data_IF_822691815416
#
_entry.id   IF_822691815416
#
_cell.length_a   1.000
_cell.length_b   1.000
_cell.length_c   1.000
_cell.angle_alpha   90.00
_cell.angle_beta   90.00
_cell.angle_gamma   90.00
#
_symmetry.space_group_name_H-M   'P 1'
#
loop_
_entity.id
_entity.type
_entity.pdbx_description
1 polymer ?
#
# COMPACT_ATOMS: atom_id res chain seq x y z
N UNK A 1 -4.81 16.41 22.89
CA UNK A 1 -4.34 17.59 22.53
C UNK A 1 -3.22 17.66 21.68
N UNK A 2 -2.43 16.62 21.54
CA UNK A 2 -1.33 16.62 20.62
C UNK A 2 -1.32 16.53 19.23
N UNK A 3 -2.40 15.41 18.37
CA UNK A 3 -2.96 15.30 17.30
C UNK A 3 -3.89 16.52 17.14
N UNK A 4 -4.66 17.06 17.54
CA UNK A 4 -5.65 18.38 17.38
C UNK A 4 -4.63 19.37 16.71
N UNK A 5 -3.59 19.36 17.80
CA UNK A 5 -2.54 20.96 17.39
C UNK A 5 -1.70 19.94 16.23
N UNK A 6 -1.57 18.75 15.80
CA UNK A 6 -0.78 18.57 14.41
C UNK A 6 -1.62 18.81 13.83
N UNK A 7 -3.19 18.12 13.61
CA UNK A 7 -4.28 18.61 12.37
C UNK A 7 -4.28 19.79 12.06
N UNK A 8 -4.43 20.90 13.29
CA UNK A 8 -4.52 22.09 12.66
C UNK A 8 -3.54 22.55 12.12
N UNK A 9 -2.27 22.99 12.49
CA UNK A 9 -0.87 23.04 11.69
C UNK A 9 -1.34 22.27 10.31
N UNK A 10 -2.04 21.16 10.04
CA UNK A 10 -1.88 20.76 8.47
C UNK A 10 -2.83 21.35 7.59
N UNK A 11 -4.19 21.20 8.55
CA UNK A 11 -5.20 21.63 7.77
C UNK A 11 -4.50 23.20 7.65
N UNK A 12 -4.02 24.19 8.50
CA UNK A 12 -4.07 25.90 8.24
C UNK A 12 -2.53 25.85 7.17
N UNK A 13 -2.15 25.06 6.84
CA UNK A 13 -1.18 24.79 5.41
C UNK A 13 -1.39 24.08 4.37
N UNK A 14 -2.71 23.88 4.22
CA UNK A 14 -3.00 22.97 2.97
C UNK A 14 -3.44 21.79 2.74
N UNK A 15 -2.84 21.02 3.88
CA UNK A 15 -3.37 19.51 4.07
C UNK A 15 -4.38 19.52 4.04
N UNK A 16 -5.09 18.75 2.75
CA UNK A 16 -6.38 18.84 2.42
C UNK A 16 -7.05 17.23 2.48
N UNK A 17 -6.57 16.26 2.31
CA UNK A 17 -6.81 15.06 2.56
C UNK A 17 -6.66 14.12 3.16
N UNK A 18 -7.31 13.54 4.17
CA UNK A 18 -7.27 12.54 5.35
C UNK A 18 -7.54 11.14 4.85
N UNK A 19 -6.67 9.99 5.05
CA UNK A 19 -6.99 8.79 4.64
C UNK A 19 -7.40 8.06 6.15
N UNK A 20 -8.41 7.12 6.40
CA UNK A 20 -8.30 6.29 7.32
C UNK A 20 -9.35 5.09 6.77
N UNK A 21 -9.63 3.93 7.45
CA UNK A 21 -10.27 2.77 7.26
C UNK A 21 -11.36 2.49 8.95
N UNK A 22 -12.37 1.85 8.21
CA UNK A 22 -12.99 1.16 9.30
C UNK A 22 -12.41 0.23 10.41
N UNK A 23 -11.35 -0.52 9.67
CA UNK A 23 -10.37 -1.47 10.29
C UNK A 23 -9.25 -0.89 11.49
N UNK A 24 -8.82 0.55 10.90
CA UNK A 24 -7.93 1.41 11.70
C UNK A 24 -8.52 2.08 13.46
N UNK A 25 -8.07 1.46 14.35
CA UNK A 25 -8.94 1.27 15.63
C UNK A 25 -9.01 2.67 16.03
N UNK A 26 -10.53 3.38 16.40
CA UNK A 26 -10.47 4.44 17.01
C UNK A 26 -10.06 5.81 16.32
N UNK A 27 -9.22 5.39 14.63
CA UNK A 27 -9.00 6.47 13.91
C UNK A 27 -10.21 7.48 13.59
N UNK A 28 -11.07 6.72 12.72
CA UNK A 28 -12.47 7.58 12.33
C UNK A 28 -12.77 8.03 13.72
N UNK A 29 -13.37 7.79 14.73
CA UNK A 29 -13.60 8.28 15.87
C UNK A 29 -12.71 9.57 16.08
N UNK A 30 -11.40 9.33 16.18
CA UNK A 30 -10.47 10.78 16.85
C UNK A 30 -10.66 11.49 15.82
N UNK A 31 -10.79 11.31 14.32
CA UNK A 31 -10.95 12.43 13.59
C UNK A 31 -11.97 13.05 13.52
N UNK A 32 -13.24 12.03 13.30
CA UNK A 32 -14.73 12.84 13.22
C UNK A 32 -14.57 13.71 14.46
N UNK A 33 -14.18 13.44 15.46
CA UNK A 33 -14.53 14.43 16.99
C UNK A 33 -13.87 15.80 16.83
N UNK A 34 -12.14 15.71 16.30
CA UNK A 34 -12.00 16.78 16.04
C UNK A 34 -12.31 17.43 15.22
N UNK A 35 -12.69 17.08 13.65
CA UNK A 35 -13.04 17.89 12.61
C UNK A 35 -14.56 19.08 13.10
N UNK A 36 -15.45 17.74 13.88
CA UNK A 36 -16.70 18.06 14.34
C UNK A 36 -16.40 19.62 15.26
N UNK A 37 -15.65 19.01 16.22
CA UNK A 37 -15.14 20.00 17.73
C UNK A 37 -14.90 21.60 17.01
N UNK A 38 -13.75 21.52 15.83
CA UNK A 38 -13.16 22.39 14.91
C UNK A 38 -13.70 23.23 14.11
N UNK A 39 -15.02 22.48 13.58
CA UNK A 39 -15.73 23.11 11.84
C UNK A 39 -14.65 22.71 10.60
N UNK A 40 -13.72 21.96 10.60
CA UNK A 40 -12.70 21.30 9.42
C UNK A 40 -13.70 20.41 8.33
N UNK A 41 -14.62 20.24 8.46
CA UNK A 41 -15.54 18.99 7.56
C UNK A 41 -15.21 19.71 6.41
N UNK A 42 -15.24 20.82 5.97
CA UNK A 42 -15.64 21.91 4.39
C UNK A 42 -14.19 22.30 4.38
N UNK A 43 -13.46 21.81 5.00
CA UNK A 43 -11.71 22.52 4.49
C UNK A 43 -11.33 21.57 4.09
N UNK A 44 -11.41 19.57 4.69
CA UNK A 44 -10.62 18.18 4.14
C UNK A 44 -11.99 17.66 3.26
N UNK A 45 -10.99 16.82 2.51
CA UNK A 45 -11.31 15.50 2.04
C UNK A 45 -11.07 14.33 2.84
N UNK A 46 -12.07 13.38 3.31
CA UNK A 46 -12.08 12.42 4.16
C UNK A 46 -12.06 11.00 3.47
N UNK A 47 -10.73 10.15 3.00
CA UNK A 47 -11.07 9.10 2.29
C UNK A 47 -11.43 8.05 3.89
N UNK A 48 -12.45 7.44 3.59
CA UNK A 48 -12.52 5.68 4.51
C UNK A 48 -12.43 4.55 3.61
N UNK A 49 -12.54 3.80 4.10
CA UNK A 49 -12.42 2.36 3.30
C UNK A 49 -13.29 1.21 3.91
N UNK A 50 -14.26 -0.02 2.81
CA UNK A 50 -15.23 -0.77 3.12
C UNK A 50 -14.17 -1.77 3.38
N UNK A 51 -13.90 -3.08 4.45
CA UNK A 51 -13.44 -3.94 4.62
C UNK A 51 -13.78 -5.36 3.47
N UNK A 52 -14.13 -5.45 2.13
CA UNK A 52 -15.16 -6.07 1.81
C UNK A 52 -15.01 -7.76 2.19
N UNK A 53 -14.03 -8.16 3.20
CA UNK A 53 -13.94 -9.43 3.13
C UNK A 53 -14.55 -9.51 4.96
N UNK A 54 -15.13 -8.26 5.64
CA UNK A 54 -16.05 -8.24 6.47
C UNK A 54 -17.54 -8.26 6.56
N UNK A 55 -17.95 -8.16 4.89
CA UNK A 55 -18.97 -7.92 4.74
C UNK A 55 -20.03 -9.18 3.70
N UNK A 56 -21.44 -9.47 3.67
CA UNK A 56 -21.79 -10.76 2.80
C UNK A 56 -22.90 -10.48 2.83
N UNK A 57 -23.67 -9.41 2.81
CA UNK A 57 -24.72 -8.43 2.01
C UNK A 57 -24.23 -7.03 1.81
N UNK A 58 -25.60 -6.71 1.02
CA UNK A 58 -25.76 -5.05 0.92
C UNK A 58 -26.68 -4.34 2.23
N UNK A 59 -26.96 -5.12 3.03
CA UNK A 59 -27.46 -4.87 4.73
C UNK A 59 -26.41 -4.89 5.49
N UNK A 60 -25.38 -5.81 5.44
CA UNK A 60 -24.29 -5.49 6.21
C UNK A 60 -23.54 -4.65 5.56
N UNK A 61 -22.94 -4.10 3.97
CA UNK A 61 -22.25 -3.24 4.25
C UNK A 61 -23.07 -1.54 4.78
N UNK A 62 -24.32 -1.69 4.43
CA UNK A 62 -25.31 -0.42 4.54
C UNK A 62 -24.73 0.19 6.51
N UNK A 63 -25.13 -1.34 6.93
CA UNK A 63 -24.96 -0.80 8.77
C UNK A 63 -23.58 -0.40 8.92
N UNK A 64 -22.35 -0.86 8.22
CA UNK A 64 -20.71 -0.66 8.30
C UNK A 64 -20.91 0.81 7.81
N UNK A 65 -21.30 1.28 6.47
CA UNK A 65 -21.35 2.64 6.29
C UNK A 65 -22.07 3.63 6.86
N UNK A 66 -23.02 3.36 7.51
CA UNK A 66 -23.52 4.48 8.73
C UNK A 66 -22.77 3.98 9.51
N UNK A 67 -21.89 3.39 10.25
CA UNK A 67 -21.56 3.24 11.23
C UNK A 67 -20.14 4.23 10.96
N UNK A 68 -19.25 3.69 9.64
CA UNK A 68 -18.43 4.79 9.83
C UNK A 68 -18.84 6.00 9.89
N UNK A 69 -20.12 6.51 9.15
CA UNK A 69 -20.27 8.26 9.11
C UNK A 69 -20.62 8.82 10.48
N UNK A 70 -21.40 7.90 11.23
CA UNK A 70 -21.13 8.01 12.69
C UNK A 70 -20.13 8.26 13.58
N UNK A 71 -19.06 7.66 13.44
CA UNK A 71 -17.93 7.36 14.03
C UNK A 71 -17.27 8.83 13.52
N UNK A 72 -16.93 9.47 12.13
CA UNK A 72 -16.29 10.39 11.19
C UNK A 72 -17.71 11.72 11.83
N UNK A 73 -18.48 11.60 12.47
CA UNK A 73 -19.49 12.62 12.61
C UNK A 73 -19.55 13.79 11.55
N UNK A 74 -20.35 13.20 10.26
CA UNK A 74 -20.45 13.17 9.00
C UNK A 74 -21.41 12.83 8.08
N UNK A 75 -22.35 13.35 7.16
CA UNK A 75 -22.84 12.50 6.43
C UNK A 75 -22.66 12.61 5.31
N UNK A 76 -21.23 12.55 4.90
CA UNK A 76 -20.50 12.42 3.36
C UNK A 76 -19.51 11.84 3.45
N UNK A 77 -19.08 10.88 2.86
CA UNK A 77 -16.95 11.09 2.78
C UNK A 77 -17.07 11.04 1.11
N UNK A 78 -15.99 12.33 1.13
CA UNK A 78 -15.15 12.68 -0.17
C UNK A 78 -14.39 11.72 -0.79
N UNK A 79 -13.70 10.23 -0.21
CA UNK A 79 -12.83 8.97 -0.84
C UNK A 79 -13.52 7.71 -0.34
N UNK A 80 -14.65 6.84 -1.08
CA UNK A 80 -14.78 5.84 -0.78
C UNK A 80 -14.12 4.69 -1.04
N UNK A 81 -13.05 3.63 -0.55
CA UNK A 81 -12.34 2.50 -1.09
C UNK A 81 -12.61 1.67 -0.49
N UNK A 82 -13.14 0.35 -1.78
CA UNK A 82 -12.72 -0.84 -2.04
C UNK A 82 -11.72 -1.55 -0.69
N UNK A 83 -11.37 -1.87 0.39
CA UNK A 83 -10.41 -2.06 0.90
C UNK A 83 -9.39 -3.18 1.06
N UNK A 84 -8.09 -3.05 0.33
CA UNK A 84 -7.55 -4.33 0.08
C UNK A 84 -8.20 -5.32 -1.16
N UNK A 85 -8.72 -4.47 -1.97
CA UNK A 85 -9.52 -5.08 -3.55
C UNK A 85 -8.26 -6.17 -3.82
N UNK A 86 -8.51 -7.66 -4.05
CA UNK A 86 -6.99 -8.59 -4.44
C UNK A 86 -7.23 -8.51 -5.99
N UNK A 87 -8.68 -8.41 -6.24
CA UNK A 87 -8.45 -9.32 -7.72
C UNK A 87 -10.07 -8.93 -8.58
N UNK A 88 -10.34 -9.34 -10.15
CA UNK A 88 -11.65 -8.45 -10.52
C UNK A 88 -12.53 -10.05 -10.05
N UNK A 89 -11.79 -10.91 -9.83
CA UNK A 89 -12.81 -12.03 -9.01
C UNK A 89 -13.45 -11.53 -8.06
N UNK A 90 -13.05 -10.96 -6.61
CA UNK A 90 -13.38 -10.82 -5.62
C UNK A 90 -14.25 -9.40 -6.18
N UNK A 91 -14.21 -8.32 -7.12
CA UNK A 91 -14.90 -7.14 -7.63
C UNK A 91 -16.26 -7.45 -8.13
N UNK A 92 -15.74 -8.88 -8.97
CA UNK A 92 -17.45 -9.75 -9.79
C UNK A 92 -18.20 -10.49 -8.49
N UNK A 93 -17.43 -10.42 -7.27
CA UNK A 93 -18.53 -11.27 -6.52
C UNK A 93 -19.42 -9.87 -5.95
N UNK A 94 -18.48 -9.15 -5.61
CA UNK A 94 -19.19 -7.77 -4.98
C UNK A 94 -20.19 -6.93 -6.18
N UNK A 95 -20.17 -7.48 -6.98
CA UNK A 95 -21.24 -6.94 -8.39
C UNK A 95 -22.52 -7.64 -7.83
N UNK A 96 -22.44 -9.23 -8.04
CA UNK A 96 -23.36 -10.12 -8.15
C UNK A 96 -23.98 -9.81 -6.79
N UNK A 97 -23.12 -9.41 -5.69
CA UNK A 97 -23.76 -8.97 -4.27
C UNK A 97 -24.82 -7.75 -4.43
N UNK A 98 -24.81 -7.01 -5.32
CA UNK A 98 -25.45 -5.51 -5.49
C UNK A 98 -24.54 -4.54 -5.50
N UNK A 99 -23.63 -4.50 -5.05
CA UNK A 99 -22.67 -3.12 -4.72
C UNK A 99 -22.75 -1.99 -5.83
N UNK A 100 -23.03 -2.07 -7.37
CA UNK A 100 -22.84 -1.06 -8.11
C UNK A 100 -24.48 -0.44 -8.00
N UNK A 101 -25.32 -1.15 -7.12
CA UNK A 101 -26.65 -0.50 -6.68
C UNK A 101 -26.71 0.69 -5.74
N UNK A 102 -25.70 0.05 -4.66
CA UNK A 102 -25.43 0.69 -3.50
C UNK A 102 -24.82 1.09 -3.88
N UNK A 103 -23.58 1.75 -5.19
CA UNK A 103 -22.84 2.66 -5.14
C UNK A 103 -23.78 4.06 -5.67
N UNK A 104 -24.33 3.56 -6.73
CA UNK A 104 -25.43 4.28 -7.52
C UNK A 104 -25.67 5.31 -6.71
N UNK A 105 -27.24 4.65 -5.76
CA UNK A 105 -27.52 4.93 -4.86
C UNK A 105 -26.53 6.18 -3.74
N UNK A 106 -25.22 5.98 -2.81
CA UNK A 106 -24.62 6.77 -2.47
C UNK A 106 -24.32 7.43 -3.31
N UNK A 107 -23.68 7.64 -4.46
CA UNK A 107 -23.40 8.86 -4.76
C UNK A 107 -24.92 10.01 -5.40
N UNK A 108 -25.64 9.28 -5.52
CA UNK A 108 -26.71 10.33 -6.13
C UNK A 108 -27.22 11.19 -4.93
N UNK A 109 -27.56 10.54 -3.48
CA UNK A 109 -27.92 10.56 -2.28
C UNK A 109 -26.81 11.59 -1.80
N UNK A 110 -25.98 11.91 -2.57
CA UNK A 110 -24.18 12.64 -1.92
C UNK A 110 -23.36 12.12 -0.62
N UNK A 111 -24.14 10.73 -0.22
CA UNK A 111 -23.11 10.53 1.00
C UNK A 111 -21.62 9.98 0.67
N UNK A 112 -21.20 9.72 -0.92
CA UNK A 112 -20.34 9.21 -1.18
C UNK A 112 -19.59 9.93 -2.81
N UNK A 113 -18.94 10.98 -2.73
CA UNK A 113 -18.52 11.76 -3.72
C UNK A 113 -17.60 11.13 -4.93
N UNK A 114 -17.21 10.14 -4.45
CA UNK A 114 -16.12 9.24 -5.21
C UNK A 114 -15.38 8.02 -4.78
N UNK A 115 -15.58 7.17 -5.72
CA UNK A 115 -15.50 5.59 -5.65
C UNK A 115 -14.03 5.12 -6.26
N UNK A 116 -12.94 4.22 -5.22
CA UNK A 116 -12.13 3.97 -5.36
C UNK A 116 -11.29 2.46 -5.03
N UNK A 117 -10.42 2.04 -4.95
CA UNK A 117 -9.93 0.51 -4.03
C UNK A 117 -8.64 1.24 -3.97
N UNK A 118 -8.42 0.48 -2.89
CA UNK A 118 -6.77 -0.21 -1.86
C UNK A 118 -6.33 -1.13 -2.53
N UNK A 119 -4.88 -1.19 -2.82
CA UNK A 119 -4.35 -2.37 -3.78
C UNK A 119 -2.80 -3.14 -3.10
N UNK A 120 -3.06 -4.21 -2.66
CA UNK A 120 -1.86 -4.81 -2.72
C UNK A 120 -1.55 -6.11 -3.28
N UNK A 121 -1.15 -6.31 -4.37
CA UNK A 121 -0.85 -7.42 -5.20
C UNK A 121 0.07 -6.94 -6.13
N UNK A 122 -0.29 -8.04 -7.76
CA UNK A 122 0.85 -7.51 -8.99
C UNK A 122 0.48 -7.20 -10.10
N UNK A 123 1.13 -6.27 -10.34
CA UNK A 123 0.84 -5.19 -11.46
C UNK A 123 -0.67 -6.28 -12.49
N UNK A 124 -0.30 -7.39 -12.96
CA UNK A 124 -1.39 -7.88 -13.78
C UNK A 124 -3.15 -7.81 -13.25
N UNK A 125 -2.75 -8.12 -12.50
CA UNK A 125 -4.40 -8.09 -11.15
C UNK A 125 -5.01 -6.65 -11.05
N UNK A 126 -3.58 -5.63 -10.35
CA UNK A 126 -3.71 -4.09 -10.59
C UNK A 126 -4.58 -3.89 -12.10
N UNK A 127 -3.53 -4.06 -12.96
CA UNK A 127 -4.75 -3.23 -14.35
C UNK A 127 -5.34 -3.95 -14.88
N UNK A 128 -5.41 -5.26 -14.52
CA UNK A 128 -7.23 -6.20 -14.78
C UNK A 128 -8.66 -5.60 -13.45
N UNK A 129 -8.01 -5.03 -12.77
CA UNK A 129 -8.68 -4.03 -11.50
C UNK A 129 -9.29 -3.08 -12.51
N UNK A 130 -8.36 -1.92 -12.84
CA UNK A 130 -8.34 -0.72 -13.73
C UNK A 130 -9.57 -1.18 -14.86
N UNK A 131 -9.85 -2.36 -15.20
CA UNK A 131 -10.49 -2.14 -16.65
C UNK A 131 -11.58 -2.77 -16.51
N UNK A 132 -12.22 -3.38 -14.86
CA UNK A 132 -12.95 -4.04 -14.59
C UNK A 132 -14.32 -2.89 -13.95
N UNK A 133 -14.17 -1.80 -14.03
CA UNK A 133 -14.75 -0.62 -13.29
C UNK A 133 -14.28 0.40 -13.89
N UNK A 134 -14.98 1.58 -13.95
CA UNK A 134 -15.02 3.52 -13.90
C UNK A 134 -14.97 3.79 -12.85
N UNK A 135 -13.45 3.17 -12.28
CA UNK A 135 -12.68 3.75 -10.85
C UNK A 135 -12.57 5.51 -11.21
N UNK A 136 -13.05 6.10 -10.22
CA UNK A 136 -12.52 7.52 -9.63
C UNK A 136 -11.33 7.88 -9.21
N UNK A 137 -10.21 6.50 -8.44
CA UNK A 137 -9.10 6.92 -8.01
C UNK A 137 -8.63 5.50 -7.58
N UNK A 138 -7.32 5.54 -7.47
CA UNK A 138 -6.84 4.06 -6.91
C UNK A 138 -5.67 4.46 -5.94
N UNK A 139 -5.39 3.52 -4.88
CA UNK A 139 -4.36 4.16 -4.08
C UNK A 139 -3.55 2.78 -3.70
N UNK A 140 -2.34 2.51 -3.89
CA UNK A 140 -1.24 2.01 -4.34
C UNK A 140 -0.09 1.79 -3.18
N UNK A 141 0.80 1.11 -2.85
CA UNK A 141 2.00 1.14 -2.03
C UNK A 141 2.92 1.49 -3.32
N UNK A 142 3.53 2.69 -3.48
CA UNK A 142 4.70 2.64 -4.68
C UNK A 142 5.77 3.80 -3.75
N UNK A 143 6.87 3.55 -3.71
CA UNK A 143 8.46 4.17 -3.34
C UNK A 143 9.38 3.82 -4.27
N UNK A 144 10.30 4.79 -4.17
CA UNK A 144 11.85 4.15 -5.07
C UNK A 144 12.42 2.86 -4.88
N UNK A 145 12.11 2.21 -3.67
CA UNK A 145 12.31 0.95 -3.39
C UNK A 145 11.49 0.03 -4.45
N UNK A 146 10.08 -0.02 -4.28
CA UNK A 146 9.41 -1.11 -4.68
C UNK A 146 8.94 -0.24 -6.54
N UNK A 147 9.48 -0.19 -7.06
CA UNK A 147 9.64 0.11 -8.64
C UNK A 147 8.67 -0.87 -9.67
N UNK A 148 8.86 -2.23 -9.13
CA UNK A 148 8.66 -3.28 -9.73
C UNK A 148 7.91 -4.20 -8.70
N UNK A 149 7.69 -3.88 -7.57
CA UNK A 149 6.92 -4.76 -6.26
C UNK A 149 5.31 -3.98 -6.84
N UNK A 150 4.16 -4.78 -6.41
CA UNK A 150 3.12 -4.82 -6.18
C UNK A 150 2.59 -4.02 -7.74
N UNK A 151 1.41 -3.16 -7.72
CA UNK A 151 1.42 -2.56 -9.07
C UNK A 151 2.31 -1.68 -9.61
N UNK A 152 3.43 -1.66 -8.87
CA UNK A 152 4.67 -1.01 -9.88
C UNK A 152 4.59 0.09 -10.32
N UNK A 153 6.00 0.92 -11.40
CA UNK A 153 5.42 1.99 -12.07
C UNK A 153 4.78 1.36 -13.22
N UNK A 154 5.00 0.27 -13.64
CA UNK A 154 3.79 0.03 -15.03
C UNK A 154 2.23 -0.31 -14.43
N UNK A 155 1.92 -0.47 -13.41
CA UNK A 155 1.05 -0.19 -12.87
C UNK A 155 0.17 1.96 -12.75
N UNK A 156 1.31 2.10 -12.06
CA UNK A 156 0.73 3.47 -11.91
C UNK A 156 1.12 4.37 -13.01
N UNK A 157 1.96 4.14 -14.61
CA UNK A 157 1.96 4.64 -15.77
C UNK A 157 0.31 4.11 -15.95
N UNK A 158 -0.19 2.72 -16.42
CA UNK A 158 -1.32 2.85 -16.79
C UNK A 158 -2.77 3.40 -15.92
N UNK A 159 -2.77 3.45 -14.80
CA UNK A 159 -3.41 3.80 -14.28
C UNK A 159 -4.04 5.26 -14.51
N UNK A 160 -3.09 6.00 -14.89
CA UNK A 160 -2.42 7.43 -15.87
C UNK A 160 -3.03 7.41 -16.95
N UNK A 161 -2.48 6.17 -17.51
CA UNK A 161 -3.10 6.96 -18.81
C UNK A 161 -4.68 6.30 -19.33
N UNK A 162 -5.03 5.97 -18.31
CA UNK A 162 -6.63 5.87 -18.43
C UNK A 162 -7.73 7.09 -17.42
N UNK A 163 -6.42 7.81 -17.00
CA UNK A 163 -6.91 9.32 -16.29
C UNK A 163 -7.28 9.02 -14.86
N UNK A 164 -7.04 7.54 -14.26
CA UNK A 164 -7.00 7.26 -12.95
C UNK A 164 -6.55 7.85 -12.23
N UNK A 165 -6.84 9.07 -11.14
CA UNK A 165 -5.62 9.43 -10.29
C UNK A 165 -4.87 8.52 -9.19
N UNK A 166 -3.81 8.02 -9.28
CA UNK A 166 -2.94 7.18 -8.20
C UNK A 166 -2.58 7.93 -7.08
N UNK A 167 -3.21 7.40 -5.69
CA UNK A 167 -2.48 7.83 -4.45
C UNK A 167 -1.35 6.88 -3.99
N UNK A 168 -1.09 7.48 -3.35
CA UNK A 168 0.18 6.58 -3.02
C UNK A 168 0.57 6.69 -1.21
N UNK A 169 0.39 5.16 -1.21
CA UNK A 169 0.31 4.78 0.48
C UNK A 169 1.77 3.97 0.16
N UNK A 170 2.11 4.37 2.12
CA UNK A 170 4.02 3.73 1.90
C UNK A 170 4.84 4.67 1.36
N UNK A 171 4.83 5.54 1.17
CA UNK A 171 5.65 6.17 0.82
C UNK A 171 7.30 5.99 1.04
N UNK A 172 7.20 5.77 2.31
CA UNK A 172 8.79 5.78 3.14
C UNK A 172 8.83 4.40 3.92
N UNK A 173 7.88 3.11 3.51
CA UNK A 173 7.81 2.17 4.75
C UNK A 173 7.87 2.09 5.63
N UNK A 174 6.82 3.41 6.33
CA UNK A 174 6.24 3.36 7.81
C UNK A 174 7.67 3.72 8.35
N UNK A 175 8.56 5.14 7.52
CA UNK A 175 10.32 5.85 8.35
C UNK A 175 11.37 4.85 7.87
N UNK A 176 10.79 3.37 7.31
CA UNK A 176 11.91 2.47 7.11
C UNK A 176 13.43 2.92 6.35
N UNK A 177 12.49 3.38 5.09
CA UNK A 177 13.42 4.45 4.19
C UNK A 177 14.23 5.74 4.30
N UNK A 178 14.11 6.10 6.13
CA UNK A 178 14.45 7.13 6.51
C UNK A 178 15.52 6.68 7.61
N UNK A 179 15.62 6.37 8.79
CA UNK A 179 15.91 5.76 9.82
C UNK A 179 16.49 3.87 9.73
N UNK A 180 15.81 3.25 9.08
CA UNK A 180 16.22 1.78 8.71
C UNK A 180 16.76 1.74 7.39
N UNK A 181 17.50 2.49 6.91
CA UNK A 181 18.46 2.45 5.79
C UNK A 181 19.75 2.14 6.32
N UNK A 182 20.49 1.39 5.96
CA UNK A 182 22.02 1.24 6.30
C UNK A 182 22.84 2.18 5.61
N UNK A 183 23.94 1.90 6.53
CA UNK A 183 24.83 3.02 6.79
C UNK A 183 25.52 3.81 5.33
N UNK A 184 25.38 2.94 4.23
CA UNK A 184 26.22 3.42 2.56
C UNK A 184 24.63 3.99 2.06
N UNK A 185 23.45 3.26 2.18
CA UNK A 185 22.91 4.22 1.65
C UNK A 185 22.50 5.70 2.23
N UNK A 186 22.32 5.87 3.46
CA UNK A 186 22.82 7.08 4.08
C UNK A 186 24.02 7.71 3.99
N UNK A 187 24.60 7.37 3.69
CA UNK A 187 26.10 8.07 2.89
C UNK A 187 26.16 8.39 1.75
N UNK A 188 25.18 7.99 1.00
CA UNK A 188 24.77 8.27 -0.58
C UNK A 188 24.38 9.40 -0.64
N UNK A 189 22.42 9.34 0.44
CA UNK A 189 21.73 10.99 0.17
C UNK A 189 22.89 11.85 1.03
N UNK A 190 23.68 11.77 1.77
CA UNK A 190 24.42 12.57 2.80
C UNK A 190 25.50 13.90 1.41
N UNK A 191 26.12 12.48 0.34
CA UNK A 191 26.67 12.88 -0.01
C UNK A 191 26.19 13.63 -1.31
N UNK A 192 24.96 13.59 -1.80
CA UNK A 192 24.24 13.90 -2.70
C UNK A 192 23.83 15.69 -2.41
N UNK A 193 23.76 16.20 -3.68
CA UNK A 193 23.36 17.79 -3.65
C UNK A 193 22.36 17.93 -4.43
N UNK A 194 21.30 19.01 -4.46
CA UNK A 194 21.49 19.57 -2.87
C UNK A 194 21.01 18.58 -1.53
N UNK A 195 21.28 19.47 -0.42
CA UNK A 195 21.86 18.14 0.94
C UNK A 195 20.00 18.32 1.32
N UNK A 196 19.58 17.37 1.38
CA UNK A 196 18.11 16.70 1.85
C UNK A 196 18.41 15.47 2.82
N UNK A 197 17.10 15.56 2.95
CA UNK A 197 16.65 14.49 3.94
C UNK A 197 16.67 12.79 3.54
N UNK A 198 16.55 11.89 4.19
CA UNK A 198 16.50 10.69 2.99
C UNK A 198 14.62 10.77 3.06
N UNK A 199 14.03 11.21 3.98
CA UNK A 199 12.30 11.46 3.94
C UNK A 199 12.12 12.82 2.60
N UNK A 200 12.77 13.50 2.57
CA UNK A 200 12.69 14.94 1.44
C UNK A 200 13.46 14.04 -0.05
N UNK A 201 14.31 13.15 -0.43
CA UNK A 201 14.61 12.40 -1.52
C UNK A 201 13.75 11.38 -1.59
N UNK A 202 12.64 10.46 -0.84
CA UNK A 202 12.01 9.31 -0.90
C UNK A 202 10.23 10.36 -1.55
N UNK A 203 10.28 11.65 -0.61
CA UNK A 203 8.65 12.12 -1.31
C UNK A 203 8.87 12.62 -2.07
N UNK A 204 10.07 13.66 -2.56
CA UNK A 204 10.53 14.34 -3.94
C UNK A 204 10.39 13.50 -5.39
N UNK A 205 10.92 11.98 -4.87
CA UNK A 205 10.91 10.98 -6.17
C UNK A 205 9.51 10.78 -6.39
N UNK A 206 8.81 10.42 -5.41
CA UNK A 206 7.62 9.97 -5.90
C UNK A 206 6.81 11.12 -6.41
N UNK A 207 6.61 12.71 -5.90
CA UNK A 207 6.28 14.10 -6.69
C UNK A 207 6.96 14.73 -8.37
N UNK A 208 7.77 13.58 -8.41
CA UNK A 208 8.65 14.14 -9.56
C UNK A 208 8.10 12.97 -10.73
N UNK A 209 7.16 12.77 -10.90
CA UNK A 209 6.14 11.83 -11.11
C UNK A 209 4.83 12.52 -11.34
N UNK A 210 4.62 12.91 -12.99
CA UNK A 210 3.28 13.46 -13.13
C UNK A 210 2.32 12.26 -13.06
N UNK A 211 1.99 11.02 -12.91
CA UNK A 211 1.35 10.01 -13.21
C UNK A 211 0.79 9.96 -11.12
N UNK A 212 1.70 10.91 -10.17
CA UNK A 212 1.12 10.20 -8.95
C UNK A 212 0.20 11.83 -8.86
N UNK A 213 -0.79 12.06 -7.79
CA UNK A 213 -1.61 12.86 -7.58
C UNK A 213 -1.72 12.92 -6.23
N UNK A 214 -1.76 12.07 -5.05
CA UNK A 214 -1.19 12.43 -3.65
C UNK A 214 -0.57 11.33 -3.24
N UNK A 215 0.18 11.76 -2.53
CA UNK A 215 1.52 10.85 -1.71
C UNK A 215 0.45 11.07 0.12
N UNK A 216 0.12 10.03 0.78
CA UNK A 216 0.13 9.72 2.09
C UNK A 216 1.03 9.29 2.77
N UNK A 217 0.87 10.44 3.90
CA UNK A 217 2.28 10.22 5.07
C UNK A 217 1.62 9.87 6.43
N UNK A 218 2.01 8.84 7.35
CA UNK A 218 2.11 8.85 8.38
C UNK A 218 2.35 9.55 9.44
N UNK A 219 2.66 10.82 9.42
CA UNK A 219 3.32 12.21 10.47
C UNK A 219 2.96 11.86 11.49
N UNK A 220 4.20 11.52 12.50
CA UNK A 220 2.99 11.30 14.40
C UNK A 220 3.81 12.31 15.00
N UNK A 221 4.74 13.78 14.38
CA UNK A 221 5.32 14.56 14.70
C UNK A 221 4.76 15.75 14.34
N UNK A 222 4.68 16.97 14.88
CA UNK A 222 5.08 18.70 14.23
C UNK A 222 5.86 18.57 13.75
N UNK A 223 7.46 18.23 13.58
CA UNK A 223 8.69 18.36 12.94
C UNK A 223 8.31 17.42 11.73
N UNK A 224 7.93 16.64 11.33
CA UNK A 224 7.63 15.56 10.52
C UNK A 224 6.23 16.30 9.36
N UNK A 225 5.30 16.71 10.09
CA UNK A 225 4.11 17.63 9.29
C UNK A 225 5.04 18.78 9.03
N UNK A 226 5.73 19.33 9.55
CA UNK A 226 6.52 20.88 8.48
C UNK A 226 7.29 20.18 7.69
N UNK A 227 8.23 19.40 7.86
CA UNK A 227 9.10 19.22 6.94
C UNK A 227 8.35 18.35 5.62
N UNK A 228 7.58 17.55 5.66
CA UNK A 228 6.63 17.08 4.81
C UNK A 228 6.03 18.37 4.00
N UNK A 229 5.18 19.36 4.61
CA UNK A 229 4.40 20.51 3.44
C UNK A 229 5.49 21.26 3.22
N UNK A 230 6.76 21.69 3.95
CA UNK A 230 8.00 22.34 2.98
C UNK A 230 8.58 21.40 2.10
N UNK A 231 8.43 20.05 1.95
CA UNK A 231 8.58 19.33 0.81
C UNK A 231 7.40 19.51 -0.44
N UNK A 232 6.13 19.40 0.14
CA UNK A 232 5.45 19.45 -1.00
C UNK A 232 5.18 21.31 -1.61
N UNK A 233 5.32 22.09 -1.05
CA UNK A 233 5.26 23.19 -1.41
C UNK A 233 6.17 23.39 -2.44
N UNK A 234 7.64 22.73 -2.05
CA UNK A 234 8.57 23.15 -3.46
C UNK A 234 9.22 22.52 -4.43
N UNK A 235 8.37 20.91 -4.16
CA UNK A 235 8.84 19.91 -5.08
C UNK A 235 8.03 20.38 -6.34
N UNK A 236 8.76 19.78 -7.55
CA UNK A 236 8.62 20.32 -9.00
C UNK A 236 8.60 19.08 -9.76
N UNK A 237 7.36 18.52 -10.59
CA UNK A 237 7.02 16.99 -11.81
C UNK A 237 8.35 17.71 -12.32
N UNK A 238 9.27 16.58 -12.50
CA UNK A 238 10.30 16.30 -13.48
C UNK A 238 11.54 17.51 -13.45
N UNK A 239 11.88 17.19 -11.73
CA UNK A 239 12.68 18.63 -11.20
C UNK A 239 13.88 16.75 -10.96
N UNK A 240 13.75 16.29 -11.31
CA UNK A 240 14.71 15.18 -10.67
C UNK A 240 15.84 14.86 -11.98
N UNK A 241 17.19 15.07 -11.37
CA UNK A 241 18.26 14.60 -12.86
C UNK A 241 18.48 13.30 -13.03
N UNK A 242 19.03 13.35 -13.85
CA UNK A 242 19.84 11.70 -14.09
C UNK A 242 20.72 11.42 -12.86
N UNK A 243 21.68 12.50 -12.51
CA UNK A 243 22.68 12.28 -11.60
C UNK A 243 21.49 11.41 -10.27
N UNK A 244 20.61 12.33 -9.93
CA UNK A 244 19.54 11.99 -8.90
C UNK A 244 19.11 10.73 -9.13
N UNK A 245 18.63 10.13 -10.27
CA UNK A 245 18.25 8.62 -10.77
C UNK A 245 19.31 7.93 -10.64
N UNK A 246 21.09 8.20 -11.10
CA UNK A 246 21.87 7.11 -10.69
C UNK A 246 22.25 6.99 -9.25
N UNK A 247 21.77 8.22 -7.80
CA UNK A 247 22.02 7.74 -6.92
C UNK A 247 21.00 7.16 -6.38
N UNK A 248 19.88 7.05 -6.94
CA UNK A 248 18.54 6.57 -5.99
C UNK A 248 19.08 5.04 -6.69
N UNK A 249 19.15 4.42 -7.57
CA UNK A 249 19.72 3.21 -8.51
C UNK A 249 20.63 2.83 -6.85
N UNK A 250 22.29 3.48 -6.59
CA UNK A 250 23.13 2.93 -5.86
C UNK A 250 22.58 2.81 -4.59
N UNK A 251 21.77 3.69 -3.70
CA UNK A 251 20.85 3.39 -2.79
C UNK A 251 20.26 2.09 -2.75
N UNK A 252 19.39 1.53 -3.67
CA UNK A 252 18.78 0.67 -3.93
C UNK A 252 19.46 -0.62 -4.01
N UNK A 253 20.89 -0.74 -4.63
CA UNK A 253 22.03 -1.17 -4.57
C UNK A 253 22.17 -1.78 -3.27
N UNK A 254 22.90 -0.82 -2.61
CA UNK A 254 23.17 -0.69 -1.12
C UNK A 254 22.46 -1.35 0.10
N UNK A 255 20.76 -0.90 -0.07
CA UNK A 255 19.89 -1.32 0.37
C UNK A 255 19.87 -3.02 0.29
N UNK A 256 20.26 -3.70 -1.35
CA UNK A 256 19.96 -5.00 -1.41
C UNK A 256 21.23 -5.82 -1.30
N UNK A 257 21.98 -5.28 -1.22
CA UNK A 257 23.46 -5.95 -0.71
C UNK A 257 23.31 -7.37 0.69
N UNK A 258 22.20 -6.92 1.69
CA UNK A 258 21.67 -7.74 1.94
C UNK A 258 20.76 -8.71 1.62
N UNK A 259 20.06 -8.89 0.83
CA UNK A 259 19.20 -9.56 0.17
C UNK A 259 19.54 -11.38 -0.20
N UNK A 260 18.87 -11.99 0.40
CA UNK A 260 19.37 -13.04 0.06
C UNK A 260 18.57 -14.19 -1.05
N UNK A 261 17.74 -13.52 -1.76
CA UNK A 261 17.41 -13.88 -3.15
C UNK A 261 17.10 -12.47 -3.51
N UNK A 262 17.99 -12.70 -5.27
CA UNK A 262 18.01 -11.68 -6.22
C UNK A 262 16.48 -11.12 -6.83
N UNK A 263 15.51 -11.39 -6.51
CA UNK A 263 13.81 -11.55 -7.19
C UNK A 263 13.93 -9.87 -6.94
N UNK A 264 13.58 -9.82 -8.49
CA UNK A 264 12.79 -7.95 -8.81
C UNK A 264 11.41 -8.01 -9.09
N UNK A 265 10.78 -9.12 -8.56
CA UNK A 265 9.29 -9.07 -8.51
C UNK A 265 8.52 -8.86 -10.11
N UNK A 266 8.91 -9.49 -10.55
CA UNK A 266 8.88 -9.29 -12.19
C UNK A 266 7.75 -10.01 -12.22
N UNK A 267 7.13 -10.97 -11.60
CA UNK A 267 6.14 -12.11 -11.66
C UNK A 267 5.85 -13.07 -13.04
N UNK A 268 7.38 -12.98 -13.70
CA UNK A 268 7.04 -13.96 -14.96
C UNK A 268 6.88 -15.44 -14.44
N UNK A 269 7.22 -16.06 -13.20
CA UNK A 269 6.80 -16.87 -12.43
C UNK A 269 5.26 -17.36 -12.36
N UNK A 270 4.48 -16.14 -12.23
CA UNK A 270 2.93 -16.62 -11.78
C UNK A 270 2.50 -16.88 -13.17
N UNK A 271 1.23 -17.28 -13.10
CA UNK A 271 0.93 -17.89 -11.96
C UNK A 271 1.25 -19.14 -11.40
N UNK A 272 1.81 -19.41 -10.17
CA UNK A 272 1.67 -20.74 -9.68
C UNK A 272 1.01 -21.33 -9.64
N UNK A 273 1.38 -22.98 -10.70
CA UNK A 273 0.13 -23.95 -10.19
C UNK A 273 -0.64 -24.47 -8.96
N UNK A 274 0.34 -24.16 -8.62
CA UNK A 274 0.33 -24.59 -6.96
C UNK A 274 -0.21 -23.87 -5.95
N UNK A 275 -0.75 -22.31 -6.17
CA UNK A 275 -0.52 -20.88 -5.39
C UNK A 275 0.51 -20.38 -4.69
N UNK A 276 1.37 -20.31 -4.92
CA UNK A 276 2.14 -20.13 -4.13
C UNK A 276 2.70 -18.10 -4.59
N UNK A 277 2.67 -17.53 -3.61
CA UNK A 277 3.10 -16.21 -3.75
C UNK A 277 4.52 -15.99 -4.00
N UNK A 278 5.33 -16.47 -5.13
CA UNK A 278 6.66 -16.68 -5.35
C UNK A 278 7.12 -15.22 -5.11
N UNK A 279 7.48 -13.86 -5.72
CA UNK A 279 7.76 -12.87 -5.66
C UNK A 279 7.60 -12.38 -4.01
N UNK A 280 5.92 -12.44 -3.54
CA UNK A 280 5.86 -11.69 -2.26
C UNK A 280 6.50 -12.83 -1.02
N UNK A 281 6.62 -13.98 -1.55
CA UNK A 281 7.76 -14.72 -0.67
C UNK A 281 8.81 -14.32 -0.45
N UNK A 282 9.67 -14.30 -1.76
CA UNK A 282 11.19 -13.65 -1.72
C UNK A 282 11.07 -12.46 -0.99
N UNK A 283 10.18 -11.38 -1.57
CA UNK A 283 10.07 -9.96 -0.50
C UNK A 283 10.15 -9.87 0.56
N UNK A 284 9.19 -10.92 1.47
CA UNK A 284 9.05 -10.86 3.02
C UNK A 284 10.37 -11.69 3.65
N UNK A 285 10.96 -12.38 2.53
CA UNK A 285 11.86 -13.28 2.84
C UNK A 285 13.21 -12.12 2.97
N UNK A 286 13.73 -11.39 1.99
CA UNK A 286 14.34 -10.95 1.93
C UNK A 286 14.54 -9.47 3.22
N UNK A 287 13.07 -9.10 3.19
CA UNK A 287 12.93 -8.00 4.23
C UNK A 287 13.15 -7.77 5.41
N UNK A 288 13.15 -9.60 6.24
CA UNK A 288 13.69 -10.19 7.38
C UNK A 288 15.35 -9.65 7.55
N UNK A 289 16.25 -9.99 6.75
CA UNK A 289 17.71 -9.79 6.15
C UNK A 289 17.84 -8.14 5.86
N UNK A 290 16.92 -7.19 5.36
CA UNK A 290 17.54 -6.15 5.08
C UNK A 290 16.73 -4.94 5.88
N UNK A 291 15.71 -5.29 7.05
CA UNK A 291 15.24 -4.83 7.56
C UNK A 291 15.91 -5.41 9.40
N UNK A 292 14.45 -5.97 9.58
CA UNK A 292 14.38 -7.11 10.81
C UNK A 292 13.82 -8.35 10.49
N UNK A 293 13.82 -9.33 11.52
CA UNK A 293 12.67 -10.42 11.77
C UNK A 293 11.41 -10.43 11.99
N UNK A 294 10.73 -9.76 13.03
CA UNK A 294 9.38 -9.09 13.22
C UNK A 294 8.95 -8.91 11.49
N UNK A 295 9.63 -7.53 10.78
CA UNK A 295 9.22 -6.77 10.12
C UNK A 295 8.74 -8.25 8.75
N UNK A 296 9.72 -8.18 8.27
CA UNK A 296 9.39 -9.89 7.67
C UNK A 296 8.75 -10.55 8.06
N UNK A 297 8.18 -11.26 9.21
CA UNK A 297 7.60 -11.89 9.39
C UNK A 297 5.88 -11.43 9.54
N UNK A 298 5.79 -10.16 9.77
CA UNK A 298 4.56 -9.70 9.81
C UNK A 298 4.37 -9.81 8.52
N UNK A 299 4.61 -8.90 7.71
CA UNK A 299 4.87 -8.87 6.21
C UNK A 299 4.37 -10.29 5.34
N UNK A 300 5.29 -11.09 5.71
CA UNK A 300 4.80 -12.44 5.39
C UNK A 300 3.34 -12.96 5.51
N UNK A 301 3.26 -12.50 6.92
CA UNK A 301 1.59 -13.27 7.42
C UNK A 301 0.66 -12.47 6.75
N UNK A 302 0.90 -10.87 6.38
CA UNK A 302 -0.25 -10.29 5.76
C UNK A 302 -0.45 -10.44 4.57
N UNK A 303 1.25 -10.40 3.38
CA UNK A 303 1.05 -10.76 2.19
C UNK A 303 0.79 -12.37 1.66
N UNK A 304 0.92 -13.44 2.56
CA UNK A 304 0.12 -15.07 1.98
C UNK A 304 -0.27 -16.10 2.60
N UNK A 305 -0.87 -15.39 4.36
CA UNK A 305 -1.29 -16.06 5.10
C UNK A 305 -2.68 -15.55 5.51
N UNK A 306 -3.26 -14.41 5.57
CA UNK A 306 -4.32 -13.82 5.99
C UNK A 306 -4.69 -13.44 5.17
N UNK A 307 -5.29 -14.34 3.83
CA UNK A 307 -6.13 -14.55 3.11
C UNK A 307 -6.88 -15.54 2.66
N UNK A 308 -8.64 -15.33 2.41
CA UNK A 308 -9.01 -16.67 1.78
C UNK A 308 -8.00 -17.93 1.47
N UNK A 309 -7.63 -17.73 0.22
CA UNK A 309 -6.42 -18.59 -0.21
C UNK A 309 -4.72 -18.53 -0.22
N UNK A 310 -4.49 -19.58 1.28
CA UNK A 310 -3.21 -19.37 1.52
C UNK A 310 -2.01 -19.58 0.11
N UNK A 311 -1.40 -18.35 0.36
CA UNK A 311 -0.19 -18.33 -0.57
C UNK A 311 1.42 -18.45 -0.46
N UNK A 312 1.51 -19.07 0.69
CA UNK A 312 2.35 -19.43 1.15
C UNK A 312 3.76 -20.32 0.92
N UNK A 313 4.66 -19.93 0.62
CA UNK A 313 5.96 -20.94 0.37
C UNK A 313 5.71 -22.19 0.51
N UNK A 314 5.00 -23.06 1.43
CA UNK A 314 5.21 -24.50 1.88
C UNK A 314 4.10 -24.64 0.88
N UNK A 315 3.27 -24.26 -0.18
CA UNK A 315 2.54 -24.90 -0.82
C UNK A 315 3.12 -25.64 -1.66
N UNK A 316 4.35 -24.80 -1.90
CA UNK A 316 5.63 -25.51 -3.31
C UNK A 316 5.53 -27.14 -3.31
N UNK A 317 5.31 -27.80 -4.28
CA UNK A 317 5.17 -29.43 -5.15
C UNK A 317 6.72 -29.57 -5.70
N UNK A 318 7.59 -28.30 -6.11
CA UNK A 318 9.00 -28.67 -6.47
C UNK A 318 8.51 -28.77 -8.28
N UNK A 319 7.98 -28.38 -8.84
CA UNK A 319 7.50 -29.04 -10.17
C UNK A 319 8.54 -28.46 -11.36
N UNK A 320 9.14 -27.37 -10.82
CA UNK A 320 10.12 -26.37 -11.43
C UNK A 320 9.40 -25.74 -12.41
N UNK A 321 8.12 -25.52 -12.93
CA UNK A 321 8.01 -24.64 -14.32
C UNK A 321 8.20 -23.06 -13.76
N UNK A 322 8.49 -22.04 -12.63
CA UNK A 322 8.52 -20.86 -11.96
C UNK A 322 10.09 -20.76 -12.64
N UNK A 323 10.80 -21.61 -12.58
CA UNK A 323 12.40 -21.60 -12.69
C UNK A 323 12.70 -21.64 -14.48
N UNK A 324 11.53 -21.93 -14.93
CA UNK A 324 12.12 -21.90 -16.54
C UNK A 324 11.83 -20.42 -16.59
N UNK A 325 10.79 -19.86 -16.35
CA UNK A 325 10.56 -18.50 -16.44
C UNK A 325 11.20 -17.26 -15.58
N UNK A 326 11.85 -17.89 -15.32
CA UNK A 326 13.01 -16.58 -14.38
C UNK A 326 13.97 -16.04 -14.96
N UNK A 327 14.09 -14.43 -15.15
CA UNK A 327 14.91 -13.96 -16.20
C UNK A 327 15.92 -14.18 -15.08
N UNK A 328 15.78 -13.94 -13.71
CA UNK A 328 17.07 -13.72 -13.25
C UNK A 328 17.60 -15.00 -12.69
N UNK A 329 17.54 -15.76 -13.38
CA UNK A 329 17.65 -17.50 -13.04
C UNK A 329 18.16 -17.84 -11.80
N UNK A 330 17.10 -17.47 -10.95
CA UNK A 330 16.81 -17.98 -9.17
C UNK A 330 16.11 -19.37 -9.08
N UNK A 331 17.20 -20.27 -8.57
CA UNK A 331 16.97 -21.18 -7.99
C UNK A 331 15.76 -22.33 -7.29
N UNK A 332 14.25 -21.17 -7.86
CA UNK A 332 12.89 -20.84 -6.58
C UNK A 332 12.90 -22.00 -5.85
N UNK A 333 12.87 -22.71 -6.37
CA UNK A 333 12.59 -24.64 -5.77
C UNK A 333 13.51 -24.44 -4.71
N UNK A 334 14.70 -24.06 -4.37
CA UNK A 334 16.05 -24.20 -3.42
C UNK A 334 15.77 -22.60 -2.58
N UNK A 335 15.21 -21.51 -2.93
CA UNK A 335 14.89 -20.75 -2.62
C UNK A 335 13.74 -20.51 -1.51
N UNK A 336 12.85 -21.26 -2.21
CA UNK A 336 11.46 -21.29 -1.65
C UNK A 336 11.35 -22.31 -0.40
N UNK A 337 12.33 -23.40 0.06
CA UNK A 337 12.52 -24.25 1.08
C UNK A 337 13.52 -23.01 2.20
N UNK A 338 14.67 -22.68 1.50
CA UNK A 338 14.68 -21.35 2.62
C UNK A 338 13.88 -20.76 3.32
N UNK A 339 12.99 -19.99 2.30
CA UNK A 339 12.28 -19.21 3.08
C UNK A 339 10.92 -20.26 4.07
N UNK A 340 10.71 -21.56 3.70
CA UNK A 340 10.00 -21.90 4.53
C UNK A 340 10.47 -22.13 5.63
N UNK A 341 11.69 -22.67 5.76
CA UNK A 341 12.65 -22.70 6.97
C UNK A 341 12.74 -21.36 7.98
N UNK A 342 12.99 -20.51 6.88
CA UNK A 342 13.02 -19.41 7.92
C UNK A 342 12.03 -18.96 8.09
N UNK A 343 10.88 -18.93 7.69
CA UNK A 343 9.70 -17.62 7.73
C UNK A 343 8.43 -18.91 8.03
N UNK A 344 8.67 -19.86 8.29
CA UNK A 344 7.00 -20.78 8.33
C UNK A 344 7.71 -21.75 9.69
N UNK A 345 8.16 -20.89 10.68
CA UNK A 345 8.95 -21.73 11.95
C UNK A 345 7.51 -22.01 12.65
N UNK A 346 8.02 -22.60 13.69
CA UNK A 346 6.81 -23.10 15.03
C UNK A 346 6.11 -21.83 15.51
N UNK A 347 6.39 -20.60 15.63
CA UNK A 347 5.74 -19.47 15.85
C UNK A 347 4.54 -19.21 14.87
N UNK A 348 5.30 -19.22 13.44
CA UNK A 348 4.56 -18.72 12.50
C UNK A 348 3.78 -20.03 11.94
N UNK A 349 3.51 -21.46 12.55
CA UNK A 349 2.48 -22.43 12.88
C UNK A 349 1.52 -22.01 13.59
N UNK A 350 1.41 -21.21 14.44
CA UNK A 350 0.25 -21.45 15.87
C UNK A 350 0.02 -20.19 15.29
N UNK A 351 0.36 -19.25 14.93
CA UNK A 351 -0.41 -18.22 13.78
C UNK A 351 -1.26 -18.17 13.20
N UNK A 352 -0.41 -19.34 12.26
CA UNK A 352 -1.35 -19.34 11.07
C UNK A 352 -2.27 -20.76 11.46
N UNK A 353 -2.30 -21.43 12.28
CA UNK A 353 -3.54 -22.69 12.96
C UNK A 353 -4.25 -21.69 13.43
N UNK A 354 -4.61 -20.35 14.17
CA UNK A 354 -5.66 -19.29 14.66
C UNK A 354 -6.06 -18.69 13.67
N UNK A 355 -5.44 -18.42 12.59
CA UNK A 355 -5.67 -17.44 11.50
C UNK A 355 -6.71 -18.52 10.22
N UNK A 356 -6.54 -19.55 10.55
CA UNK A 356 -7.13 -20.55 9.41
C UNK A 356 -8.85 -20.47 9.22
N UNK A 357 -9.16 -19.90 10.58
CA UNK A 357 -11.05 -19.71 10.79
C UNK A 357 -11.37 -18.45 10.49
N UNK A 358 -10.23 -17.58 10.64
CA UNK A 358 -10.56 -16.03 11.01
C UNK A 358 -10.83 -15.27 9.31
N UNK A 359 -10.34 -16.24 8.10
CA UNK A 359 -10.44 -15.90 6.61
C UNK A 359 -11.10 -16.62 5.79
N UNK A 360 -11.53 -17.96 6.68
CA UNK A 360 -12.29 -18.94 5.51
C UNK A 360 -14.19 -19.00 5.76
N UNK A 361 -14.44 -17.87 6.41
CA UNK A 361 -16.00 -17.46 6.53
C UNK A 361 -16.07 -16.43 5.69
#
# INVERSE_FOLDING_TARGET
KETERELAYAIAHGVNYFDTAYIYRGNEKVLGELVAKNHWRAQIQIATKMPHYLIHSIDELEKLFCEQLKRLQTDYVDNYLMHMLPDVHIWKKLVRMGILDWINEKKENGQIRRIGFSYHGNSQNFIALLDAYDWEFCQVQYNYMDIHNQAGAEGVAYAAKKGIPVIIMEPLRGGRLVNGLPKKAKDLFAAAEPKRSPAEWGLRWLWNQPEISVVLSGMNSMAMIQENIRIADTVKVGEMTETDGAMFEDVRNAVNEKMKVPCTGCGYCQPCPYGVDIPGAFRCYNVRYTDNFFTGMREYLMCTTFRAERTNASLCRQCGKCEQHCPQGIAVRKELKQVVRHMENPVYKVIAFFAKDMFKK
#
